data_IF_879906662843
#
_entry.id   IF_879906662843
#
_cell.length_a   1.000
_cell.length_b   1.000
_cell.length_c   1.000
_cell.angle_alpha   90.00
_cell.angle_beta   90.00
_cell.angle_gamma   90.00
#
_symmetry.space_group_name_H-M   'P 1'
#
loop_
_entity.id
_entity.type
_entity.pdbx_description
1 polymer ?
#
# COMPACT_ATOMS: atom_id res chain seq x y z
N UNK A 1 10.78 17.60 17.21
CA UNK A 1 9.75 17.38 18.37
C UNK A 1 8.32 17.83 17.05
N UNK A 2 7.28 17.07 16.47
CA UNK A 2 6.21 17.17 15.45
C UNK A 2 5.36 17.11 16.35
N UNK A 3 4.13 17.81 17.12
CA UNK A 3 2.91 17.17 17.55
C UNK A 3 1.94 16.59 16.27
N UNK A 4 1.33 15.70 16.47
CA UNK A 4 0.39 15.37 15.28
C UNK A 4 -0.48 16.14 15.03
N UNK A 5 -0.92 16.00 14.01
CA UNK A 5 -1.54 17.24 13.07
C UNK A 5 -3.37 17.28 13.59
N UNK A 6 -3.49 16.13 14.26
CA UNK A 6 -4.78 16.14 15.12
C UNK A 6 -4.94 17.16 16.01
N UNK A 7 -4.02 17.99 16.67
CA UNK A 7 -4.48 19.40 17.32
C UNK A 7 -5.10 20.16 16.21
N UNK A 8 -4.07 20.64 14.96
CA UNK A 8 -4.42 21.38 14.31
C UNK A 8 -5.63 21.40 13.18
N UNK A 9 -6.11 19.69 13.11
CA UNK A 9 -7.60 19.65 12.46
C UNK A 9 -8.62 20.01 13.51
N UNK A 10 -8.40 19.85 14.66
CA UNK A 10 -9.71 20.30 15.77
C UNK A 10 -9.66 21.50 15.96
N UNK A 11 -8.87 22.60 15.74
CA UNK A 11 -8.81 24.06 15.81
C UNK A 11 -9.28 24.82 15.03
N UNK A 12 -9.41 24.03 13.83
CA UNK A 12 -9.49 24.84 12.12
C UNK A 12 -10.78 24.30 11.94
N UNK A 13 -11.59 23.37 12.93
CA UNK A 13 -12.86 23.05 11.81
C UNK A 13 -14.41 23.41 12.49
N UNK A 14 -14.31 24.28 13.96
CA UNK A 14 -14.97 24.65 14.67
C UNK A 14 -16.76 23.94 14.63
N UNK A 15 -17.15 22.86 14.57
CA UNK A 15 -18.29 21.62 14.21
C UNK A 15 -17.49 20.37 13.89
N UNK A 16 -19.13 19.87 14.37
CA UNK A 16 -18.49 18.23 15.57
C UNK A 16 -18.54 17.82 13.87
N UNK A 17 -17.11 17.30 13.83
CA UNK A 17 -16.52 16.25 13.34
C UNK A 17 -16.72 14.85 13.83
N UNK A 18 -17.29 13.78 13.29
CA UNK A 18 -17.73 12.76 13.57
C UNK A 18 -16.47 12.16 14.01
N UNK A 19 -16.37 11.33 15.52
CA UNK A 19 -15.91 10.92 15.73
C UNK A 19 -14.66 9.94 14.79
N UNK A 20 -15.21 9.33 13.97
CA UNK A 20 -14.73 8.00 12.80
C UNK A 20 -13.83 9.12 12.13
N UNK A 21 -14.07 9.91 11.96
CA UNK A 21 -13.26 11.06 10.75
C UNK A 21 -11.89 11.13 11.15
N UNK A 22 -12.11 11.69 12.58
CA UNK A 22 -10.52 11.90 13.44
C UNK A 22 -9.89 10.76 13.92
N UNK A 23 -10.79 10.09 13.70
CA UNK A 23 -9.75 8.41 13.92
C UNK A 23 -9.49 7.79 12.62
N UNK A 24 -9.71 8.26 11.60
CA UNK A 24 -9.09 7.69 10.35
C UNK A 24 -7.95 9.01 9.73
N UNK A 25 -8.50 9.99 10.39
CA UNK A 25 -7.35 11.14 10.27
C UNK A 25 -6.06 10.62 10.53
N UNK A 26 -6.44 10.13 11.92
CA UNK A 26 -5.05 9.92 12.93
C UNK A 26 -4.41 8.40 12.35
N UNK A 27 -5.18 7.79 11.71
CA UNK A 27 -4.71 5.93 11.38
C UNK A 27 -3.36 6.54 9.85
N UNK A 28 -4.14 7.64 9.39
CA UNK A 28 -3.48 8.23 8.08
C UNK A 28 -2.36 9.35 8.18
N UNK A 29 -2.48 9.83 9.66
CA UNK A 29 -0.49 9.67 9.94
C UNK A 29 0.15 8.85 10.22
N UNK A 30 -0.82 7.97 11.17
CA UNK A 30 0.09 6.35 11.71
C UNK A 30 0.51 5.59 9.73
N UNK A 31 0.11 5.69 9.31
CA UNK A 31 0.42 5.31 8.01
C UNK A 31 1.77 5.95 7.22
N UNK A 32 0.95 7.41 7.48
CA UNK A 32 2.49 8.52 6.68
C UNK A 32 3.29 8.14 7.57
N UNK A 33 3.69 8.12 8.58
CA UNK A 33 4.76 7.93 9.69
C UNK A 33 5.77 6.89 9.63
N UNK A 34 5.05 5.58 9.05
CA UNK A 34 5.48 4.25 8.74
C UNK A 34 6.00 4.52 7.63
N UNK A 35 5.34 4.87 6.79
CA UNK A 35 6.18 5.16 4.85
C UNK A 35 7.29 5.63 5.48
N UNK A 36 7.08 6.99 5.62
CA UNK A 36 8.61 7.94 5.65
C UNK A 36 9.66 7.37 7.12
N UNK A 37 9.06 6.71 8.03
CA UNK A 37 10.04 6.33 9.12
C UNK A 37 10.67 4.65 8.81
N UNK A 38 9.61 3.64 8.67
CA UNK A 38 9.17 2.28 8.68
C UNK A 38 9.79 1.81 9.98
N UNK A 39 8.78 2.57 11.44
CA UNK A 39 8.63 2.52 12.73
C UNK A 39 6.94 3.15 12.71
N UNK A 40 6.88 2.30 13.63
CA UNK A 40 5.45 2.43 14.30
C UNK A 40 5.22 3.76 15.21
N UNK A 41 4.33 4.85 15.55
CA UNK A 41 4.79 5.79 15.96
C UNK A 41 4.05 5.22 17.56
N UNK A 42 4.71 5.77 18.66
CA UNK A 42 4.67 5.10 19.87
C UNK A 42 2.86 5.25 20.47
N UNK A 43 2.20 6.62 19.46
CA UNK A 43 0.47 6.61 20.20
C UNK A 43 -0.50 5.47 18.70
N UNK A 44 0.46 4.66 18.23
CA UNK A 44 -0.60 3.77 17.79
C UNK A 44 -0.69 2.65 18.11
N UNK A 45 -0.85 2.58 19.09
CA UNK A 45 -1.41 1.15 20.27
C UNK A 45 -1.17 -0.17 19.73
N UNK A 46 -0.18 -0.72 19.97
CA UNK A 46 0.40 -1.88 19.05
C UNK A 46 -0.22 -2.56 17.97
N UNK A 47 0.19 -1.80 16.50
CA UNK A 47 -0.67 -1.51 15.19
C UNK A 47 0.38 -3.31 15.15
N UNK A 48 -0.27 -4.42 14.89
CA UNK A 48 0.14 -5.14 14.23
C UNK A 48 0.82 -5.07 12.83
N UNK A 49 1.21 -5.81 12.21
CA UNK A 49 1.52 -5.88 10.62
C UNK A 49 0.26 -5.57 9.73
N UNK A 50 -0.81 -6.70 9.85
CA UNK A 50 -2.10 -7.27 9.59
C UNK A 50 -2.75 -5.82 9.90
N UNK A 51 -2.76 -5.27 11.06
CA UNK A 51 -3.91 -4.45 11.44
C UNK A 51 -2.91 -3.04 10.34
N UNK A 52 -2.07 -2.81 10.38
CA UNK A 52 -1.35 -1.66 8.79
C UNK A 52 -1.72 -1.96 7.73
N UNK A 53 -1.93 -3.23 7.23
CA UNK A 53 -2.51 -3.72 5.82
C UNK A 53 -3.88 -3.52 5.78
N UNK A 54 -4.97 -3.96 7.11
CA UNK A 54 -6.41 -3.42 7.15
C UNK A 54 -6.19 -2.09 7.19
N UNK A 55 -5.29 -1.02 7.51
CA UNK A 55 -5.72 0.12 8.06
C UNK A 55 -5.23 1.15 6.61
N UNK A 56 -4.42 0.55 6.15
CA UNK A 56 -4.40 1.12 4.19
C UNK A 56 -5.48 0.39 3.21
N UNK A 57 -6.25 -0.52 3.35
CA UNK A 57 -6.89 -0.64 2.75
C UNK A 57 -8.56 0.01 2.94
N UNK A 58 -8.56 0.91 4.30
CA UNK A 58 -9.88 1.59 4.70
C UNK A 58 -9.53 2.24 4.06
N UNK A 59 -8.33 3.35 4.38
CA UNK A 59 -7.81 4.71 3.84
C UNK A 59 -7.99 4.67 2.17
N UNK A 60 -7.44 3.80 1.60
CA UNK A 60 -7.37 3.74 0.13
C UNK A 60 -9.30 4.22 -0.30
N UNK A 61 -9.74 3.39 0.30
CA UNK A 61 -11.58 3.07 0.56
C UNK A 61 -12.35 4.49 0.43
N UNK A 62 -11.50 5.30 1.69
CA UNK A 62 -11.78 6.21 2.53
C UNK A 62 -11.44 7.37 2.00
N UNK A 63 -10.20 6.96 1.68
CA UNK A 63 -9.73 8.68 1.54
C UNK A 63 -8.06 8.47 0.23
N UNK A 64 -9.26 7.98 -0.71
CA UNK A 64 -7.95 7.78 -2.07
C UNK A 64 -7.00 8.65 -2.35
N UNK A 65 -7.38 10.11 -2.14
CA UNK A 65 -6.46 11.24 -2.99
C UNK A 65 -5.54 11.23 -1.40
N UNK A 66 -5.86 11.10 -0.80
CA UNK A 66 -4.67 11.48 1.12
C UNK A 66 -3.67 10.34 0.59
N UNK A 67 -4.21 9.28 0.17
CA UNK A 67 -3.32 8.26 0.13
C UNK A 67 -2.36 8.32 -0.73
N UNK A 68 -2.88 8.64 -2.21
CA UNK A 68 -2.40 8.64 -3.17
C UNK A 68 -1.30 9.99 -3.00
N UNK A 69 -1.56 11.09 -2.63
CA UNK A 69 -0.39 12.07 -2.38
C UNK A 69 0.94 11.65 -1.77
N UNK A 70 0.25 10.74 -0.57
CA UNK A 70 1.52 9.95 0.25
C UNK A 70 2.32 8.93 -0.71
N UNK A 71 1.70 7.98 -1.31
CA UNK A 71 2.61 7.42 -2.20
C UNK A 71 3.26 7.87 -3.24
N UNK A 72 2.29 9.05 -3.96
CA UNK A 72 3.75 10.11 -4.84
C UNK A 72 4.60 10.64 -4.32
N UNK A 73 4.47 11.13 -3.04
CA UNK A 73 5.79 11.68 -2.37
C UNK A 73 6.52 10.53 -1.96
N UNK A 74 6.17 9.40 -2.01
CA UNK A 74 7.12 8.78 -1.62
C UNK A 74 8.10 7.72 -2.74
N UNK A 75 7.50 7.79 -3.81
CA UNK A 75 8.24 7.90 -4.97
C UNK A 75 9.49 8.32 -5.13
N UNK A 76 9.57 9.79 -4.44
CA UNK A 76 11.07 10.63 -4.48
C UNK A 76 12.19 9.75 -3.41
N UNK A 77 11.75 8.84 -2.99
CA UNK A 77 13.18 8.14 -1.99
C UNK A 77 12.57 6.77 -2.08
N UNK A 78 13.75 5.74 -2.56
CA UNK A 78 14.01 4.63 -2.60
C UNK A 78 13.50 4.02 -1.48
N UNK A 79 13.88 4.06 -0.33
CA UNK A 79 14.06 3.44 1.34
C UNK A 79 12.44 3.25 1.38
N UNK A 80 11.37 4.43 1.27
CA UNK A 80 10.08 4.61 1.36
C UNK A 80 9.14 4.08 0.24
N UNK A 81 9.90 3.93 -0.94
CA UNK A 81 8.80 3.31 -2.38
C UNK A 81 9.34 1.66 -1.79
N UNK A 82 10.78 1.00 -1.52
CA UNK A 82 10.49 -0.10 -0.88
C UNK A 82 9.95 -1.15 0.40
N UNK A 83 9.91 0.40 1.24
CA UNK A 83 8.77 -0.34 2.53
C UNK A 83 6.97 -0.65 2.19
N UNK A 84 6.99 0.49 1.25
CA UNK A 84 5.75 -0.09 0.64
C UNK A 84 5.83 -1.50 -0.03
N UNK A 85 6.37 -1.30 -1.19
CA UNK A 85 6.57 -3.05 -1.79
C UNK A 85 6.89 -3.99 -0.95
N UNK A 86 7.67 -4.24 0.14
CA UNK A 86 7.65 -5.05 1.03
C UNK A 86 6.89 -4.90 2.08
N UNK A 87 6.42 -4.28 2.45
CA UNK A 87 5.63 -4.53 4.04
C UNK A 87 3.98 -4.96 3.38
N UNK A 88 3.71 -4.27 2.10
CA UNK A 88 1.84 -4.53 1.51
C UNK A 88 2.02 -5.82 1.11
N UNK A 89 1.01 -6.89 0.64
CA UNK A 89 0.35 -7.49 0.00
C UNK A 89 0.50 -7.31 -1.36
N UNK A 90 0.47 -8.10 -2.40
CA UNK A 90 0.15 -7.67 -3.68
C UNK A 90 -1.01 -6.97 -3.93
N UNK A 91 -1.92 -7.93 -3.32
CA UNK A 91 -3.42 -7.51 -3.37
C UNK A 91 -3.53 -5.89 -2.94
N UNK A 92 -3.13 -5.33 -2.05
CA UNK A 92 -2.83 -3.70 -1.40
C UNK A 92 -2.34 -3.48 -2.39
N UNK A 93 -1.15 -3.76 -3.07
CA UNK A 93 -0.08 -2.93 -3.70
C UNK A 93 -0.81 -2.69 -5.00
N UNK A 94 -1.81 -3.88 -5.61
CA UNK A 94 -2.73 -3.62 -6.86
C UNK A 94 -3.35 -2.32 -6.42
N UNK A 95 -4.12 -2.41 -5.29
CA UNK A 95 -4.99 -1.73 -4.85
C UNK A 95 -4.41 0.09 -4.76
N UNK A 96 -3.31 -0.09 -4.36
CA UNK A 96 -2.40 1.09 -4.60
C UNK A 96 -1.89 1.92 -6.01
N UNK A 97 -1.53 0.71 -7.03
CA UNK A 97 -1.40 1.05 -8.07
C UNK A 97 -3.07 1.69 -8.92
N UNK A 98 -3.90 1.14 -8.64
CA UNK A 98 -5.21 1.51 -9.52
C UNK A 98 -5.39 3.18 -8.89
N UNK A 99 -4.86 3.47 -8.14
CA UNK A 99 -5.05 4.98 -7.70
C UNK A 99 -4.32 5.86 -9.00
N UNK A 100 -3.25 5.16 -9.38
CA UNK A 100 -2.56 6.13 -10.28
C UNK A 100 -2.81 5.42 -12.06
N UNK A 101 -3.61 4.42 -12.23
CA UNK A 101 -4.08 3.90 -13.66
C UNK A 101 -4.51 2.46 -13.18
N UNK A 102 -6.10 2.54 -13.96
CA UNK A 102 -6.94 1.04 -13.47
C UNK A 102 -6.21 0.39 -14.25
N UNK A 103 -6.09 0.95 -15.83
CA UNK A 103 -6.03 -0.08 -17.05
C UNK A 103 -4.69 -0.57 -16.41
N UNK A 104 -3.35 -0.07 -16.07
CA UNK A 104 -2.14 -0.72 -15.91
C UNK A 104 -2.59 -1.66 -15.26
N UNK A 105 -3.61 -1.80 -14.07
CA UNK A 105 -3.73 -2.59 -12.89
C UNK A 105 -4.51 -3.89 -13.63
N UNK A 106 -5.30 -3.56 -14.76
CA UNK A 106 -5.96 -4.67 -15.38
C UNK A 106 -5.20 -5.81 -15.61
N UNK A 107 -3.98 -4.93 -16.93
CA UNK A 107 -2.99 -5.94 -17.61
C UNK A 107 -2.25 -6.45 -16.37
N UNK A 108 -1.77 -5.61 -15.39
CA UNK A 108 -0.52 -6.95 -14.78
C UNK A 108 -1.23 -7.83 -13.68
N UNK A 109 -2.96 -7.41 -13.76
CA UNK A 109 -3.60 -8.79 -12.98
C UNK A 109 -3.67 -9.68 -13.94
N UNK A 110 -4.15 -9.53 -15.22
CA UNK A 110 -4.41 -10.59 -16.48
C UNK A 110 -3.14 -11.11 -16.55
N UNK A 111 -1.76 -10.57 -16.05
CA UNK A 111 -0.76 -11.54 -16.84
C UNK A 111 -0.25 -12.24 -15.71
N UNK A 112 -0.41 -11.55 -14.06
CA UNK A 112 -0.62 -13.05 -13.46
C UNK A 112 -0.64 -13.67 -13.35
N UNK A 113 -2.56 -13.79 -13.95
CA UNK A 113 -3.34 -14.97 -13.51
C UNK A 113 -3.50 -15.98 -14.95
N UNK A 114 -3.34 -15.11 -16.08
CA UNK A 114 -3.26 -16.01 -17.14
C UNK A 114 -1.77 -16.26 -17.71
N UNK A 115 -1.07 -15.64 -17.81
CA UNK A 115 0.34 -15.88 -18.04
C UNK A 115 1.57 -16.70 -17.58
N UNK A 116 1.63 -16.51 -16.43
CA UNK A 116 3.05 -16.73 -15.01
C UNK A 116 2.09 -18.22 -15.39
N UNK A 117 0.94 -18.92 -14.92
CA UNK A 117 0.95 -20.39 -15.31
C UNK A 117 1.46 -21.16 -16.24
N UNK A 118 1.00 -20.32 -17.45
CA UNK A 118 1.91 -21.06 -18.60
C UNK A 118 3.03 -21.13 -18.89
N UNK A 119 3.71 -19.99 -18.22
CA UNK A 119 5.52 -19.94 -17.98
C UNK A 119 5.92 -21.23 -17.34
N UNK A 120 4.89 -21.42 -15.96
CA UNK A 120 5.58 -22.27 -15.20
C UNK A 120 4.92 -23.25 -15.80
N UNK A 121 4.11 -23.90 -16.48
CA UNK A 121 4.16 -25.27 -16.88
C UNK A 121 4.72 -25.43 -17.95
N UNK A 122 5.39 -24.60 -18.80
CA UNK A 122 6.44 -24.78 -20.23
C UNK A 122 8.18 -25.38 -18.97
N UNK A 123 8.24 -24.61 -18.22
CA UNK A 123 9.67 -24.34 -17.40
C UNK A 123 9.88 -25.87 -17.51
N UNK A 124 9.38 -26.73 -17.28
CA UNK A 124 9.61 -28.15 -16.96
C UNK A 124 10.07 -28.28 -18.85
N UNK A 125 9.51 -28.04 -20.25
CA UNK A 125 10.19 -28.57 -21.29
C UNK A 125 11.33 -27.81 -21.45
N UNK A 126 11.55 -26.56 -21.09
CA UNK A 126 12.27 -25.97 -20.97
C UNK A 126 14.25 -26.42 -20.61
N UNK A 127 14.06 -27.28 -19.85
CA UNK A 127 14.99 -28.44 -19.70
C UNK A 127 14.98 -29.74 -20.06
N UNK A 128 14.14 -30.19 -21.16
CA UNK A 128 14.60 -31.29 -22.25
C UNK A 128 15.33 -30.90 -22.82
N UNK A 129 16.63 -30.44 -22.75
CA UNK A 129 18.01 -30.20 -23.84
C UNK A 129 18.43 -32.01 -24.55
N UNK A 130 18.32 -32.49 -25.21
CA UNK A 130 19.44 -33.30 -26.05
C UNK A 130 19.18 -35.21 -26.04
N UNK A 131 19.07 -35.10 -24.44
CA UNK A 131 18.91 -37.14 -24.43
C UNK A 131 17.75 -37.84 -24.66
N UNK A 132 16.47 -36.52 -25.27
CA UNK A 132 15.46 -37.67 -25.96
C UNK A 132 15.05 -37.45 -27.54
N UNK A 133 16.28 -36.96 -28.03
CA UNK A 133 16.31 -36.36 -29.60
C UNK A 133 17.02 -37.75 -30.28
N UNK A 134 17.64 -38.89 -29.61
CA UNK A 134 17.83 -39.94 -30.58
C UNK A 134 16.97 -41.14 -30.31
#
# INVERSE_FOLDING_TARGET
MLLPIIEDLSDKLGGEVSNNQVKEASKLDILNYFIQTGILPWWSEQLSKQELEECCDRIIKNYPNQIKSIIEQSFKDAKQLQRIIYQFSDATLLKIAALFNVDVVQLIADYYTNITPIFKQIEPTRNITEAKLR
#
